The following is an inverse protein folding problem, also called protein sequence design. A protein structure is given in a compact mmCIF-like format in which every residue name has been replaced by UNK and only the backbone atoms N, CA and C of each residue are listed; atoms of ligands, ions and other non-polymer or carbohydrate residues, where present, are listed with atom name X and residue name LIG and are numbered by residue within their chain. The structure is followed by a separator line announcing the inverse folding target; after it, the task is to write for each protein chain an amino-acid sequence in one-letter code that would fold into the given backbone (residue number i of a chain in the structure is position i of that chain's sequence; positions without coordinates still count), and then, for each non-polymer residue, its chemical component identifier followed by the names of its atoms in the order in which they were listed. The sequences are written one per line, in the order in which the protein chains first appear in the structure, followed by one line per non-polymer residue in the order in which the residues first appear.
data_IF_710534993038
#
_entry.id   IF_710534993038
#
_cell.length_a   1.000
_cell.length_b   1.000
_cell.length_c   1.000
_cell.angle_alpha   90.00
_cell.angle_beta   90.00
_cell.angle_gamma   90.00
#
_symmetry.space_group_name_H-M   'P 1'
#
loop_
_entity.id
_entity.type
_entity.pdbx_description
1 polymer ?
#
# COMPACT_ATOMS: atom_id res chain seq x y z
N UNK A 1 -30.36 15.18 -4.10
CA UNK A 1 -28.76 13.95 -4.87
C UNK A 1 -27.77 15.23 -4.37
N UNK A 2 -27.49 14.70 -3.00
CA UNK A 2 -26.21 15.02 -2.88
C UNK A 2 -24.64 14.70 -3.98
N UNK A 3 -23.63 15.17 -3.73
CA UNK A 3 -22.94 14.84 -4.61
C UNK A 3 -21.64 13.82 -3.86
N UNK A 4 -21.43 12.76 -4.39
CA UNK A 4 -20.34 11.91 -3.73
C UNK A 4 -20.06 12.20 -2.36
N UNK A 5 -20.57 11.16 -1.77
CA UNK A 5 -19.67 11.36 -0.48
C UNK A 5 -18.34 10.34 -1.23
N UNK A 6 -17.27 10.68 -1.26
CA UNK A 6 -15.93 10.14 -1.63
C UNK A 6 -15.47 9.58 -0.84
N UNK A 7 -16.29 8.22 -0.48
CA UNK A 7 -15.88 6.87 0.21
C UNK A 7 -14.41 7.04 0.31
N UNK A 8 -13.35 7.69 1.23
CA UNK A 8 -12.16 7.49 0.78
C UNK A 8 -11.40 5.91 1.00
N UNK A 9 -11.10 5.63 -0.45
CA UNK A 9 -10.85 4.34 -0.16
C UNK A 9 -9.55 4.17 0.94
N UNK A 10 -10.16 2.59 1.54
CA UNK A 10 -8.98 2.08 2.50
C UNK A 10 -7.40 2.29 2.07
N UNK A 11 -6.48 3.18 2.87
CA UNK A 11 -4.97 3.18 2.25
C UNK A 11 -4.44 1.94 3.53
N UNK A 12 -3.36 1.06 3.40
CA UNK A 12 -2.69 0.28 3.27
C UNK A 12 -0.73 0.55 3.10
N UNK A 13 -0.47 0.43 4.35
CA UNK A 13 1.06 0.87 4.34
C UNK A 13 1.69 -1.02 3.96
N UNK A 14 2.77 -0.79 3.51
CA UNK A 14 3.01 -2.19 3.00
C UNK A 14 4.48 -1.82 3.04
N UNK A 15 4.96 -2.78 4.10
CA UNK A 15 6.52 -2.62 4.58
C UNK A 15 7.04 -3.91 4.07
N UNK A 16 8.37 -3.69 3.25
CA UNK A 16 9.22 -5.11 2.81
C UNK A 16 10.08 -5.81 3.51
N UNK A 17 10.33 -6.87 4.48
CA UNK A 17 11.15 -6.74 5.47
C UNK A 17 12.20 -8.22 5.29
N UNK A 18 13.51 -7.68 4.24
CA UNK A 18 14.33 -8.31 4.15
C UNK A 18 15.37 -9.73 4.88
N UNK A 19 15.11 -8.98 5.99
CA UNK A 19 15.56 -9.47 7.03
C UNK A 19 14.64 -11.45 7.68
N UNK A 20 13.81 -11.09 6.87
CA UNK A 20 12.76 -12.70 7.06
C UNK A 20 12.67 -13.01 5.93
N UNK A 21 13.69 -13.18 5.00
CA UNK A 21 13.47 -13.75 3.61
C UNK A 21 12.00 -13.16 2.85
N UNK A 22 12.30 -11.95 2.87
CA UNK A 22 11.46 -11.26 2.52
C UNK A 22 9.85 -10.84 2.48
N UNK A 23 9.52 -10.85 3.59
CA UNK A 23 7.95 -10.89 4.19
C UNK A 23 7.75 -9.44 3.80
N UNK A 24 6.61 -9.54 4.05
CA UNK A 24 5.45 -8.35 3.44
C UNK A 24 4.98 -8.02 5.04
N UNK A 25 4.75 -7.22 5.65
CA UNK A 25 3.83 -6.90 6.29
C UNK A 25 2.90 -5.57 5.80
N UNK A 26 1.41 -6.54 5.82
CA UNK A 26 0.63 -5.35 5.44
C UNK A 26 -0.48 -4.65 6.67
N UNK A 27 -0.33 -3.44 6.94
CA UNK A 27 -1.45 -2.68 7.77
C UNK A 27 -2.30 -1.78 7.57
N UNK A 28 -3.52 -2.09 7.49
CA UNK A 28 -4.54 -0.66 6.88
C UNK A 28 -4.68 0.17 7.92
N UNK A 29 -4.28 1.56 7.29
CA UNK A 29 -4.20 2.76 7.55
C UNK A 29 -5.33 3.84 7.25
N UNK A 30 -5.68 4.32 8.34
CA UNK A 30 -6.63 5.62 7.50
C UNK A 30 -8.01 5.17 8.22
N UNK A 31 -9.47 5.87 7.96
CA UNK A 31 -10.75 5.44 8.02
C UNK A 31 -11.02 4.35 7.06
N UNK A 32 -11.91 3.15 7.44
CA UNK A 32 -12.35 2.08 6.96
C UNK A 32 -11.58 0.85 6.39
N UNK A 33 -10.64 0.29 7.84
CA UNK A 33 -10.04 -0.49 8.22
C UNK A 33 -11.12 -1.59 8.87
N UNK A 34 -12.31 -1.72 8.67
CA UNK A 34 -13.05 -2.09 9.68
C UNK A 34 -13.10 -4.29 9.46
N UNK A 35 -13.19 -3.60 8.13
CA UNK A 35 -13.56 -4.99 7.19
C UNK A 35 -12.61 -5.06 5.84
N UNK A 36 -11.16 -4.97 6.89
CA UNK A 36 -9.93 -5.21 6.04
C UNK A 36 -9.83 -6.49 5.80
N UNK A 37 -9.98 -7.30 4.44
CA UNK A 37 -9.23 -8.60 4.14
C UNK A 37 -7.69 -8.94 3.57
N UNK A 38 -7.00 -7.59 3.86
CA UNK A 38 -5.42 -7.51 3.66
C UNK A 38 -4.98 -7.16 4.64
N UNK A 39 -4.89 -7.77 5.74
CA UNK A 39 -3.75 -7.06 7.08
C UNK A 39 -2.80 -8.33 7.38
N UNK A 40 -1.81 -7.66 7.79
CA UNK A 40 -1.01 -8.74 8.49
C UNK A 40 0.13 -8.54 8.04
N UNK A 41 1.41 -10.34 8.14
CA UNK A 41 2.03 -10.43 7.57
C UNK A 41 2.14 -11.49 6.75
N UNK A 42 2.74 -11.63 5.69
CA UNK A 42 2.55 -12.40 4.36
C UNK A 42 4.51 -12.56 3.83
N UNK A 43 4.52 -13.87 3.41
CA UNK A 43 5.68 -14.92 2.79
C UNK A 43 6.65 -14.14 1.95
N UNK A 44 5.61 -13.74 0.98
CA UNK A 44 6.56 -12.83 -0.08
C UNK A 44 5.20 -12.03 -0.79
N UNK A 45 6.04 -11.15 -1.71
CA UNK A 45 4.80 -10.05 -2.71
C UNK A 45 3.82 -10.84 -3.03
N UNK A 46 3.94 -12.58 -3.87
CA UNK A 46 2.96 -13.23 -4.19
C UNK A 46 1.72 -13.10 -4.01
N UNK A 47 1.79 -13.29 -2.36
CA UNK A 47 0.69 -13.75 -1.20
C UNK A 47 -0.23 -12.65 -1.18
N UNK A 48 -0.08 -11.47 -1.64
CA UNK A 48 -1.08 -10.02 -1.59
C UNK A 48 -2.20 -10.37 -2.94
N UNK A 49 -3.30 -10.26 -2.66
CA UNK A 49 -4.08 -9.52 -3.73
C UNK A 49 -3.20 -8.70 -4.85
N UNK A 50 -3.85 -9.16 -6.23
CA UNK A 50 -3.26 -8.86 -7.49
C UNK A 50 -3.12 -7.05 -7.52
N UNK A 51 -3.81 -6.43 -7.25
CA UNK A 51 -4.20 -5.09 -7.39
C UNK A 51 -3.66 -4.73 -6.41
N UNK A 52 -3.14 -4.90 -5.25
CA UNK A 52 -1.81 -4.50 -4.40
C UNK A 52 -0.12 -4.50 -4.90
N UNK A 53 -0.17 -5.83 -5.05
CA UNK A 53 1.20 -6.01 -5.93
C UNK A 53 1.44 -4.75 -7.07
N UNK A 54 0.52 -4.81 -8.24
CA UNK A 54 0.21 -3.70 -9.33
C UNK A 54 0.48 -2.35 -8.65
N UNK A 55 0.08 -2.03 -7.62
CA UNK A 55 0.19 -0.85 -7.36
C UNK A 55 1.93 -0.97 -6.38
N UNK A 56 2.29 -1.96 -5.48
CA UNK A 56 3.22 -1.82 -5.51
C UNK A 56 4.53 -1.50 -6.37
N UNK A 57 4.89 -2.55 -7.14
CA UNK A 57 5.44 -2.54 -8.25
C UNK A 57 5.54 -1.04 -8.98
N UNK A 58 4.50 -0.30 -8.97
CA UNK A 58 4.42 1.30 -9.67
C UNK A 58 5.12 1.90 -8.71
N UNK A 59 4.67 1.65 -7.83
CA UNK A 59 5.51 2.86 -6.55
C UNK A 59 7.33 2.38 -6.34
N UNK A 60 7.56 1.11 -6.84
CA UNK A 60 9.26 0.92 -6.36
C UNK A 60 9.48 1.58 -7.84
N UNK A 61 9.25 2.02 -8.93
CA UNK A 61 9.69 3.10 -9.91
C UNK A 61 10.06 4.35 -9.94
N UNK A 62 9.03 4.63 -8.11
CA UNK A 62 9.21 6.26 -8.29
C UNK A 62 10.28 6.22 -7.08
N UNK A 63 10.81 7.59 -7.19
CA UNK A 63 12.10 7.96 -6.29
C UNK A 63 11.56 7.93 -4.86
N UNK A 64 12.06 7.24 -3.81
CA UNK A 64 11.71 7.15 -2.50
C UNK A 64 12.96 8.52 -1.66
N UNK A 65 13.62 8.98 -2.31
CA UNK A 65 14.36 10.15 -2.39
C UNK A 65 13.18 11.42 -1.82
N UNK A 66 13.31 12.11 -0.75
CA UNK A 66 12.48 13.34 -0.50
C UNK A 66 13.00 14.44 -1.63
N UNK A 67 11.87 15.20 -2.08
CA UNK A 67 10.02 14.59 -2.01
C UNK A 67 9.57 14.03 -2.73
N UNK A 68 8.97 13.15 -1.91
CA UNK A 68 8.15 11.68 -2.67
C UNK A 68 6.88 12.38 -3.16
N UNK A 69 6.71 11.53 -4.32
CA UNK A 69 4.95 12.05 -5.40
C UNK A 69 4.68 10.98 -4.66
N UNK A 70 2.90 11.70 -4.67
CA UNK A 70 1.93 10.74 -4.43
C UNK A 70 1.34 10.30 -6.10
N UNK A 71 1.13 9.07 -6.27
CA UNK A 71 0.34 8.76 -7.52
C UNK A 71 -0.84 8.13 -7.14
N UNK A 72 -1.61 9.65 -8.07
CA UNK A 72 -3.47 9.38 -7.88
C UNK A 72 -3.62 7.96 -8.47
N UNK A 73 -4.63 7.45 -7.69
CA UNK A 73 -5.28 6.09 -7.28
C UNK A 73 -4.40 4.91 -7.38
N UNK A 74 -3.60 5.18 -6.61
CA UNK A 74 -2.16 4.16 -6.62
C UNK A 74 -1.59 4.38 -5.11
N UNK A 75 -1.14 5.43 -4.84
CA UNK A 75 -0.46 5.76 -3.54
C UNK A 75 0.91 6.09 -3.29
N UNK A 76 2.02 6.00 -2.45
CA UNK A 76 2.76 6.97 -2.34
C UNK A 76 3.80 5.66 -1.82
N UNK A 77 5.64 6.31 -2.48
CA UNK A 77 6.47 5.43 -1.69
C UNK A 77 7.45 6.59 -0.47
N UNK A 78 7.29 5.69 0.90
CA UNK A 78 7.62 6.73 1.53
C UNK A 78 8.85 6.43 1.91
N UNK A 79 9.91 5.47 1.82
CA UNK A 79 10.97 5.10 1.93
C UNK A 79 11.31 3.69 0.78
N UNK A 80 12.84 3.50 1.34
CA UNK A 80 13.11 2.21 -0.03
C UNK A 80 12.20 1.04 -0.39
N UNK A 81 11.08 0.54 0.96
CA UNK A 81 10.59 -0.77 1.00
C UNK A 81 9.09 -0.55 1.91
N UNK A 82 8.88 1.06 2.07
CA UNK A 82 8.17 1.38 2.94
C UNK A 82 6.85 1.75 1.59
N UNK A 83 5.76 1.50 1.43
CA UNK A 83 4.75 2.12 0.66
C UNK A 83 3.03 2.04 1.30
N UNK A 84 2.85 3.69 0.88
CA UNK A 84 1.32 3.63 1.06
C UNK A 84 0.51 3.14 0.11
N UNK A 85 -0.52 2.67 -0.36
CA UNK A 85 -1.05 1.94 -1.31
C UNK A 85 -2.62 2.20 -1.18
N UNK A 86 -3.26 2.67 -1.74
CA UNK A 86 -4.63 2.92 -1.98
C UNK A 86 -5.37 1.75 -2.51
N UNK A 87 -6.68 1.47 -2.14
CA UNK A 87 -7.16 0.74 -2.40
C UNK A 87 -8.24 1.13 -3.76
#
# INVERSE_FOLDING_TARGET
MSPNETQEDPAYRVIIDESKKNSIEVQCIGMYCVDSMVDGSYSGMEELPQWMQEKVALLMMTSYIPPTIDVEGVGRRINERTFWVYQ
#
